data_IF_133775180091
#
_entry.id   IF_133775180091
#
_cell.length_a   1.000
_cell.length_b   1.000
_cell.length_c   1.000
_cell.angle_alpha   90.00
_cell.angle_beta   90.00
_cell.angle_gamma   90.00
#
_symmetry.space_group_name_H-M   'P 1'
#
loop_
_entity.id
_entity.type
_entity.pdbx_description
1 polymer ?
#
# COMPACT_ATOMS: atom_id res chain seq x y z
N UNK A 1 6.44 -5.34 -14.95
CA UNK A 1 5.73 -4.14 -14.60
C UNK A 1 5.73 -4.05 -13.26
N UNK A 2 6.06 -3.33 -11.78
CA UNK A 2 5.38 -3.03 -10.60
C UNK A 2 4.34 -2.32 -9.96
N UNK A 3 3.81 -3.00 -8.74
CA UNK A 3 2.29 -2.37 -9.02
C UNK A 3 2.77 -1.82 -7.34
N UNK A 4 2.59 -0.27 -6.93
CA UNK A 4 2.44 0.21 -5.96
C UNK A 4 1.04 0.45 -4.89
N UNK A 5 1.08 -0.29 -3.90
CA UNK A 5 -0.04 -0.19 -3.48
C UNK A 5 -0.37 0.32 -1.68
N UNK A 6 -1.08 1.58 -1.42
CA UNK A 6 -1.22 1.84 0.19
C UNK A 6 -1.47 0.98 0.67
N UNK A 7 -0.56 0.80 2.42
CA UNK A 7 -0.94 0.38 3.24
C UNK A 7 -2.60 0.33 3.58
N UNK A 8 -2.98 -0.20 4.91
CA UNK A 8 -3.77 -0.52 5.23
C UNK A 8 -3.90 0.19 7.18
N UNK A 9 -4.76 1.36 8.03
CA UNK A 9 -5.14 1.69 8.62
C UNK A 9 -5.26 0.12 9.77
N UNK A 10 -6.01 -0.30 9.39
CA UNK A 10 -6.47 -1.69 10.17
C UNK A 10 -5.45 -3.07 9.64
N UNK A 11 -5.35 -3.77 10.55
CA UNK A 11 -4.48 -5.04 10.57
C UNK A 11 -5.46 -6.54 10.82
N UNK A 12 -5.17 -7.76 10.69
CA UNK A 12 -5.44 -8.65 11.33
C UNK A 12 -4.05 -9.36 12.29
N UNK A 13 -4.90 -10.53 12.90
CA UNK A 13 -3.84 -10.80 14.03
C UNK A 13 -3.81 -12.20 13.38
N UNK A 14 -4.37 -13.12 12.19
CA UNK A 14 -5.26 -13.84 11.74
C UNK A 14 -5.40 -14.07 10.98
N UNK A 15 -4.86 -15.03 10.24
CA UNK A 15 -5.33 -15.38 8.71
C UNK A 15 -5.59 -16.83 8.20
N UNK A 16 -6.94 -17.61 7.85
CA UNK A 16 -7.46 -18.53 7.50
C UNK A 16 -6.26 -18.70 5.63
N UNK A 17 -6.17 -17.82 5.60
CA UNK A 17 -5.08 -18.46 4.01
C UNK A 17 -3.50 -18.41 4.77
N UNK A 18 -2.71 -19.01 3.94
CA UNK A 18 -1.36 -19.90 4.21
C UNK A 18 -0.94 -19.31 2.84
N UNK A 19 0.09 -18.39 3.72
CA UNK A 19 1.32 -17.94 2.41
C UNK A 19 2.08 -18.97 1.85
N UNK A 20 2.72 -19.55 0.56
CA UNK A 20 3.54 -20.50 0.62
C UNK A 20 5.11 -20.29 1.28
N UNK A 21 5.59 -19.22 1.59
CA UNK A 21 6.50 -18.74 2.34
C UNK A 21 6.20 -17.48 3.21
N UNK A 22 7.51 -17.23 4.00
CA UNK A 22 7.54 -15.81 4.63
C UNK A 22 8.80 -15.63 4.15
N UNK A 23 8.89 -14.32 3.81
CA UNK A 23 10.05 -13.45 4.22
C UNK A 23 10.40 -12.54 5.28
N UNK A 24 11.51 -11.26 5.29
CA UNK A 24 12.00 -10.82 6.21
C UNK A 24 11.88 -9.57 5.50
N UNK A 25 11.01 -8.40 6.23
CA UNK A 25 11.02 -7.22 5.52
C UNK A 25 11.96 -6.75 5.85
N UNK A 26 12.45 -5.55 4.44
CA UNK A 26 13.98 -5.25 4.16
C UNK A 26 14.14 -4.08 5.27
N UNK A 27 13.24 -3.72 5.75
CA UNK A 27 13.42 -2.23 6.74
C UNK A 27 12.97 -2.77 8.18
N UNK A 28 13.51 -4.09 8.36
CA UNK A 28 13.14 -4.97 9.86
C UNK A 28 13.89 -3.92 10.86
N UNK A 29 14.99 -3.86 10.77
CA UNK A 29 15.65 -2.76 11.33
C UNK A 29 15.07 -1.39 12.14
N UNK A 30 15.04 -0.81 11.05
CA UNK A 30 14.32 0.75 10.74
C UNK A 30 12.92 0.44 11.78
N UNK A 31 11.99 -0.64 11.80
CA UNK A 31 10.54 -0.81 11.77
C UNK A 31 10.78 -1.36 12.79
N UNK A 32 11.82 -1.82 13.67
CA UNK A 32 11.87 -2.39 15.32
C UNK A 32 12.08 -0.81 16.15
N UNK A 33 13.46 -0.37 15.34
CA UNK A 33 13.50 1.07 16.35
C UNK A 33 12.07 2.18 16.23
N UNK A 34 11.37 2.14 15.16
CA UNK A 34 9.96 2.95 15.28
C UNK A 34 9.59 2.19 16.46
N UNK A 35 8.96 0.83 16.12
CA UNK A 35 8.12 0.72 17.23
C UNK A 35 8.93 0.54 18.56
N UNK A 36 10.14 0.50 18.88
CA UNK A 36 10.43 0.94 20.43
C UNK A 36 10.22 2.15 21.12
N UNK A 37 10.84 3.30 19.60
CA UNK A 37 9.99 4.75 20.37
C UNK A 37 8.64 4.85 20.10
N UNK A 38 7.98 3.59 19.46
CA UNK A 38 6.56 4.62 19.81
C UNK A 38 5.77 3.91 21.00
N UNK A 39 6.23 2.47 21.62
CA UNK A 39 6.18 1.65 23.06
C UNK A 39 6.08 2.93 24.01
N UNK A 40 7.24 3.77 23.76
CA UNK A 40 7.53 4.96 25.05
C UNK A 40 6.10 5.79 25.31
N UNK A 41 5.30 5.97 24.32
CA UNK A 41 4.29 7.30 24.42
C UNK A 41 3.27 6.54 25.31
N UNK A 42 2.60 7.17 26.27
CA UNK A 42 1.54 6.92 26.81
C UNK A 42 0.09 6.82 25.97
N UNK A 43 -0.86 6.03 26.65
CA UNK A 43 -1.85 6.28 25.75
C UNK A 43 -2.54 7.54 25.08
N UNK A 44 -2.48 8.55 26.07
CA UNK A 44 -3.17 9.49 25.55
C UNK A 44 -2.26 10.59 24.35
N UNK A 45 -0.86 10.63 24.94
CA UNK A 45 0.00 10.83 23.76
C UNK A 45 0.08 10.12 22.29
N UNK A 46 -0.30 8.55 22.75
CA UNK A 46 -0.68 7.88 21.11
C UNK A 46 -1.93 8.12 20.81
N UNK A 47 -3.31 8.77 21.39
CA UNK A 47 -4.37 9.65 21.24
C UNK A 47 -4.44 10.39 19.92
N UNK A 48 -3.59 11.76 20.75
CA UNK A 48 -3.51 12.81 20.42
C UNK A 48 -1.86 12.80 18.79
N UNK A 49 -0.98 12.03 18.35
CA UNK A 49 -0.01 11.62 17.99
C UNK A 49 -0.72 10.53 16.21
N UNK A 50 -1.31 10.14 17.01
CA UNK A 50 -2.21 8.93 15.40
C UNK A 50 -3.44 9.82 15.28
N UNK A 51 -4.06 10.54 15.97
CA UNK A 51 -5.71 11.59 16.07
C UNK A 51 -6.39 10.31 15.60
N UNK A 52 -6.35 9.33 16.36
CA UNK A 52 -7.52 8.21 17.00
C UNK A 52 -8.17 8.49 18.39
N UNK A 53 -9.43 7.64 18.45
CA UNK A 53 -10.54 7.83 19.45
C UNK A 53 -9.43 7.10 20.80
N UNK A 54 -9.64 6.92 22.01
CA UNK A 54 -9.26 6.46 23.02
C UNK A 54 -8.77 4.85 23.15
N UNK A 55 -9.82 4.55 22.64
CA UNK A 55 -10.00 2.71 22.08
C UNK A 55 -9.12 2.77 21.16
N UNK A 56 -8.70 3.24 19.96
CA UNK A 56 -7.51 2.76 18.62
C UNK A 56 -6.14 2.85 19.83
N UNK A 57 -6.29 3.79 20.75
CA UNK A 57 -4.59 4.13 21.42
C UNK A 57 -4.47 3.41 22.21
N UNK A 58 -5.77 2.87 22.69
CA UNK A 58 -5.24 1.68 23.59
C UNK A 58 -4.91 0.48 23.47
N UNK A 59 -5.52 -0.08 21.88
CA UNK A 59 -5.19 -1.20 20.95
C UNK A 59 -3.57 -0.97 20.47
N UNK A 60 -3.07 0.36 20.37
CA UNK A 60 -1.92 0.56 19.49
C UNK A 60 -1.12 0.36 20.80
N UNK A 61 -1.29 1.23 22.12
CA UNK A 61 -0.26 0.87 22.94
C UNK A 61 -0.12 -0.70 23.28
N UNK A 62 -0.85 -1.50 23.13
CA UNK A 62 -0.83 -2.77 23.67
C UNK A 62 0.12 -3.36 22.61
N UNK A 63 -0.53 -2.63 21.09
CA UNK A 63 0.19 -3.75 20.52
C UNK A 63 2.04 -3.26 20.36
N UNK A 64 2.18 -1.87 20.52
CA UNK A 64 3.36 -0.97 20.58
C UNK A 64 4.93 -1.85 21.82
N UNK A 65 3.55 -1.97 22.77
CA UNK A 65 4.25 -2.59 24.39
C UNK A 65 4.61 -4.06 23.71
N UNK A 66 4.29 -5.08 23.34
CA UNK A 66 3.97 -6.01 22.46
C UNK A 66 4.95 -6.65 21.28
N UNK A 67 5.24 -4.98 20.97
CA UNK A 67 6.02 -5.55 19.38
C UNK A 67 7.40 -6.19 19.33
N UNK A 68 8.29 -6.43 20.38
CA UNK A 68 9.37 -7.26 20.66
C UNK A 68 8.94 -8.64 21.26
N UNK A 69 7.86 -8.72 21.64
CA UNK A 69 7.80 -10.01 22.40
C UNK A 69 7.78 -11.37 21.37
N UNK A 70 8.10 -12.29 21.50
CA UNK A 70 7.93 -13.78 20.38
C UNK A 70 6.78 -13.87 20.53
N UNK A 71 6.03 -13.73 21.33
CA UNK A 71 4.77 -14.38 20.75
C UNK A 71 3.98 -13.34 20.21
N UNK A 72 4.38 -12.61 20.12
CA UNK A 72 3.07 -11.35 19.30
C UNK A 72 2.89 -12.07 17.50
N UNK A 73 2.07 -11.84 17.48
CA UNK A 73 1.44 -12.47 15.81
C UNK A 73 2.03 -11.64 14.85
N UNK A 74 2.19 -12.02 14.47
CA UNK A 74 2.60 -11.61 12.82
C UNK A 74 2.53 -12.27 11.24
N UNK A 75 2.20 -11.92 10.65
CA UNK A 75 1.64 -12.08 9.52
C UNK A 75 1.82 -11.65 8.18
N UNK A 76 2.34 -12.70 6.71
CA UNK A 76 2.55 -11.78 5.34
C UNK A 76 1.74 -10.49 5.67
N UNK A 77 2.61 -9.27 4.76
CA UNK A 77 1.96 -7.99 4.86
C UNK A 77 0.64 -8.52 3.64
N UNK A 78 -0.05 -8.63 2.84
CA UNK A 78 -0.71 -8.88 2.09
C UNK A 78 -2.08 -8.99 2.40
N UNK A 79 -1.72 -10.46 3.99
CA UNK A 79 -2.97 -10.79 4.58
C UNK A 79 -2.72 -10.11 6.22
N UNK A 80 -1.46 -9.41 6.62
CA UNK A 80 -1.63 -8.92 7.74
C UNK A 80 -3.16 -7.41 7.47
N UNK A 81 -2.40 -6.61 6.25
CA UNK A 81 -3.40 -5.48 6.13
C UNK A 81 -5.10 -5.65 5.56
N UNK A 82 -5.81 -5.14 6.28
CA UNK A 82 -7.27 -5.30 6.24
C UNK A 82 -7.54 -3.90 5.84
N UNK A 83 -8.91 -3.58 5.32
CA UNK A 83 -9.28 -2.43 4.82
C UNK A 83 -10.00 -2.70 2.91
N UNK A 84 -10.88 -1.84 2.82
CA UNK A 84 -11.77 -1.98 1.60
C UNK A 84 -10.73 -2.36 0.37
N UNK A 85 -9.35 -1.76 0.12
CA UNK A 85 -8.69 -1.93 -0.65
C UNK A 85 -8.10 -3.76 -0.63
N UNK A 86 -7.66 -3.99 0.53
CA UNK A 86 -7.25 -5.35 0.81
C UNK A 86 -8.63 -6.67 0.67
N UNK A 87 -9.46 -6.01 1.28
CA UNK A 87 -10.93 -6.66 0.90
C UNK A 87 -11.32 -6.90 -0.55
N UNK A 88 -11.00 -5.97 -1.35
CA UNK A 88 -10.87 -6.55 -3.11
C UNK A 88 -9.88 -7.06 -3.66
N UNK A 89 -8.82 -6.96 -3.09
CA UNK A 89 -7.82 -7.76 -3.14
C UNK A 89 -7.96 -9.50 -3.05
N UNK A 90 -8.09 -9.48 -2.27
CA UNK A 90 -9.10 -10.97 -1.93
C UNK A 90 -8.28 -11.79 -2.24
N UNK A 91 -6.97 -12.67 -1.52
CA UNK A 91 -6.09 -13.17 -1.79
C UNK A 91 -6.21 -14.81 -1.48
N UNK A 92 -7.91 -14.88 -1.09
CA UNK A 92 -8.51 -16.33 -0.31
C UNK A 92 -8.24 -16.99 -1.32
N UNK A 93 -8.17 -16.98 -2.73
CA UNK A 93 -8.09 -17.68 -3.90
C UNK A 93 -6.91 -18.36 -4.76
N UNK A 94 -5.77 -17.19 -3.84
CA UNK A 94 -4.46 -16.92 -4.50
C UNK A 94 -4.35 -18.23 -4.75
N UNK A 95 -3.48 -19.04 -5.81
CA UNK A 95 -2.43 -19.59 -5.99
C UNK A 95 -0.58 -19.85 -5.16
N UNK A 96 -0.22 -20.51 -5.39
CA UNK A 96 1.50 -20.48 -4.93
C UNK A 96 1.83 -19.44 -6.16
N UNK A 97 1.52 -19.53 -7.31
CA UNK A 97 2.48 -19.00 -8.27
C UNK A 97 1.83 -17.12 -8.40
N UNK A 98 0.74 -17.26 -7.96
CA UNK A 98 -0.43 -15.89 -7.84
C UNK A 98 0.44 -15.22 -6.46
N UNK A 99 0.90 -15.97 -5.65
CA UNK A 99 2.00 -15.01 -4.10
C UNK A 99 2.97 -15.04 -4.86
N UNK A 100 4.03 -15.56 -5.56
CA UNK A 100 5.31 -15.96 -6.44
C UNK A 100 5.11 -14.17 -7.04
N UNK A 101 4.16 -14.64 -7.90
CA UNK A 101 4.22 -13.08 -9.19
C UNK A 101 4.27 -12.16 -8.04
N UNK A 102 2.77 -12.20 -7.01
CA UNK A 102 2.50 -10.97 -6.22
C UNK A 102 3.91 -10.33 -5.43
N UNK A 103 4.84 -11.13 -4.83
CA UNK A 103 6.13 -11.54 -4.33
C UNK A 103 6.66 -10.56 -4.87
N UNK A 104 7.40 -10.71 -6.50
CA UNK A 104 7.87 -9.66 -7.68
C UNK A 104 7.45 -8.47 -7.87
N UNK A 105 6.10 -8.51 -8.15
CA UNK A 105 5.59 -7.47 -8.96
C UNK A 105 4.58 -6.66 -8.02
N UNK A 106 4.52 -7.17 -6.69
CA UNK A 106 3.84 -6.16 -6.04
C UNK A 106 4.67 -5.24 -4.74
N UNK A 107 4.66 -3.59 -4.64
CA UNK A 107 5.18 -3.05 -3.40
C UNK A 107 4.05 -2.69 -2.55
N UNK A 108 3.70 -2.69 -1.16
CA UNK A 108 3.39 -2.12 -0.07
C UNK A 108 3.77 -1.00 0.30
N UNK A 109 3.23 -0.24 0.89
CA UNK A 109 3.46 1.20 1.67
C UNK A 109 3.50 0.86 2.97
N UNK A 110 4.55 1.47 3.37
CA UNK A 110 4.44 1.45 5.24
C UNK A 110 5.19 2.16 6.22
N UNK A 111 4.45 2.85 6.67
CA UNK A 111 4.77 4.49 8.01
C UNK A 111 5.53 3.41 8.80
N UNK A 112 5.77 1.92 9.31
CA UNK A 112 6.80 1.59 9.96
C UNK A 112 7.95 0.36 9.57
N UNK A 113 7.61 -0.05 8.12
CA UNK A 113 8.11 -0.77 7.33
C UNK A 113 8.99 -0.16 6.30
N UNK A 114 8.92 0.98 6.01
CA UNK A 114 8.96 1.50 4.57
C UNK A 114 8.17 0.88 3.66
N UNK A 115 9.13 -0.29 2.77
CA UNK A 115 8.38 -0.72 1.71
C UNK A 115 8.57 -2.08 1.65
N UNK A 116 7.59 -2.84 1.60
CA UNK A 116 7.08 -4.29 2.07
C UNK A 116 6.48 -5.05 0.96
N UNK A 117 7.36 -6.01 0.76
CA UNK A 117 6.90 -7.22 -0.31
C UNK A 117 5.76 -7.99 0.32
N UNK A 118 4.69 -8.48 -0.44
CA UNK A 118 3.82 -9.11 -0.10
C UNK A 118 3.88 -10.31 1.08
N UNK A 119 5.24 -11.25 0.78
CA UNK A 119 5.15 -12.20 2.13
C UNK A 119 6.16 -11.60 2.97
N UNK A 120 6.61 -10.45 3.28
CA UNK A 120 7.25 -10.23 3.72
C UNK A 120 6.31 -10.18 5.52
N UNK A 121 7.07 -10.98 6.44
CA UNK A 121 6.33 -11.24 7.63
C UNK A 121 6.06 -9.38 9.14
N UNK A 122 4.90 -9.15 8.73
CA UNK A 122 4.95 -8.14 9.64
C UNK A 122 4.10 -8.30 11.07
N UNK A 123 4.05 -7.20 12.02
CA UNK A 123 3.53 -7.22 13.43
C UNK A 123 2.52 -5.98 13.35
N UNK A 124 1.49 -6.39 13.75
CA UNK A 124 0.01 -5.35 14.21
C UNK A 124 0.74 -3.98 14.26
N UNK A 125 0.17 -3.03 13.81
CA UNK A 125 0.78 -1.39 14.23
C UNK A 125 -0.55 -0.32 13.50
N UNK A 126 -0.25 0.89 14.10
CA UNK A 126 -0.93 1.96 13.26
C UNK A 126 0.18 3.07 13.80
N UNK A 127 0.55 3.17 12.29
CA UNK A 127 1.59 5.12 12.16
C UNK A 127 0.68 5.87 11.02
N UNK A 128 1.02 7.09 11.30
CA UNK A 128 0.62 8.03 10.37
C UNK A 128 1.98 8.45 9.58
N UNK A 129 1.91 9.26 8.50
CA UNK A 129 3.13 9.98 7.33
C UNK A 129 3.65 11.10 8.08
N UNK A 130 2.73 11.85 9.17
CA UNK A 130 3.40 13.11 9.81
C UNK A 130 3.88 13.11 11.17
N UNK A 131 3.66 11.39 11.75
CA UNK A 131 4.31 10.85 13.33
C UNK A 131 6.01 11.55 12.98
N UNK A 132 5.82 12.41 14.12
CA UNK A 132 7.80 13.00 14.45
C UNK A 132 8.21 11.75 15.20
N UNK A 133 9.01 11.42 15.63
CA UNK A 133 10.05 10.77 16.47
C UNK A 133 10.99 11.39 16.55
N UNK A 134 11.63 12.06 17.86
CA UNK A 134 12.70 12.69 18.22
C UNK A 134 14.15 11.98 17.83
N UNK A 135 13.74 10.42 18.35
CA UNK A 135 15.17 10.21 18.53
C UNK A 135 15.62 9.13 17.16
N UNK A 136 14.70 9.32 15.69
CA UNK A 136 14.76 9.27 14.65
C UNK A 136 15.13 10.86 13.80
N UNK A 137 15.52 11.73 14.36
CA UNK A 137 16.13 12.79 13.95
C UNK A 137 15.29 13.70 14.21
N UNK A 138 14.32 13.61 14.56
CA UNK A 138 12.88 14.75 14.54
C UNK A 138 12.06 15.43 13.21
N UNK A 139 12.40 14.18 12.95
CA UNK A 139 11.64 14.74 11.16
C UNK A 139 10.53 13.67 11.34
N UNK A 140 9.25 13.95 10.58
CA UNK A 140 8.04 13.24 10.08
C UNK A 140 8.72 11.96 8.88
N UNK A 141 7.66 11.01 9.81
CA UNK A 141 8.13 9.67 8.99
C UNK A 141 7.62 9.92 7.22
N UNK A 142 7.18 10.66 6.56
CA UNK A 142 7.38 11.08 5.11
C UNK A 142 8.76 11.06 4.67
N UNK A 143 9.71 12.42 5.56
CA UNK A 143 10.48 12.64 5.79
C UNK A 143 11.70 11.77 6.00
N UNK A 144 11.56 10.99 7.05
CA UNK A 144 12.25 9.49 7.17
C UNK A 144 12.53 8.86 6.54
N UNK A 145 11.63 8.51 5.95
CA UNK A 145 11.50 7.22 4.49
C UNK A 145 11.73 7.58 2.80
N UNK A 146 11.72 9.34 2.74
CA UNK A 146 11.59 9.59 1.60
C UNK A 146 13.14 9.15 1.09
N UNK A 147 14.12 9.33 2.25
CA UNK A 147 15.41 9.63 1.75
C UNK A 147 16.31 7.85 1.56
N UNK A 148 15.56 6.68 2.28
CA UNK A 148 15.85 6.07 2.37
C UNK A 148 15.42 5.11 1.16
N UNK A 149 13.92 5.23 0.71
CA UNK A 149 12.65 4.71 0.07
C UNK A 149 13.35 4.78 -1.65
N UNK A 150 13.57 6.05 -2.07
CA UNK A 150 13.29 6.40 -3.26
C UNK A 150 14.55 6.01 -3.96
N UNK A 151 15.66 5.30 -3.87
CA UNK A 151 16.74 4.81 -4.98
C UNK A 151 16.36 2.77 -5.04
N UNK A 152 16.03 2.47 -3.90
CA UNK A 152 15.05 0.92 -3.57
C UNK A 152 14.59 1.31 -4.16
N UNK A 153 13.07 1.65 -4.20
CA UNK A 153 11.94 1.65 -4.89
C UNK A 153 12.43 1.91 -6.55
N UNK A 154 12.97 2.56 -7.06
CA UNK A 154 13.62 2.68 -8.70
C UNK A 154 13.92 1.95 -8.76
N UNK A 155 15.08 0.80 -8.18
CA UNK A 155 15.48 0.13 -8.49
C UNK A 155 14.57 -1.46 -8.68
N UNK A 156 13.34 -1.19 -7.58
CA UNK A 156 12.65 -2.01 -7.76
C UNK A 156 11.81 -2.81 -8.62
N UNK A 157 11.11 -0.91 -9.23
CA UNK A 157 10.57 -0.66 -10.34
C UNK A 157 11.39 -1.28 -11.62
N UNK A 158 12.94 -0.68 -11.88
CA UNK A 158 13.58 -1.01 -12.68
C UNK A 158 14.09 -2.90 -13.19
N UNK A 159 14.02 -3.66 -11.83
CA UNK A 159 13.97 -4.89 -12.09
C UNK A 159 12.78 -5.50 -12.04
N UNK A 160 11.47 -4.87 -12.14
CA UNK A 160 10.34 -6.08 -12.71
C UNK A 160 10.33 -5.38 -14.31
N UNK A 161 11.05 -4.51 -14.96
CA UNK A 161 10.46 -4.27 -15.76
C UNK A 161 10.60 -2.72 -16.54
N UNK A 162 10.66 -2.11 -15.32
CA UNK A 162 11.10 -0.56 -15.78
C UNK A 162 10.11 0.34 -15.91
N UNK A 163 8.75 -0.20 -15.37
CA UNK A 163 7.53 0.00 -15.23
C UNK A 163 6.54 0.03 -14.20
N UNK A 164 6.11 1.23 -13.57
CA UNK A 164 5.50 1.30 -12.46
C UNK A 164 3.57 1.74 -12.54
N UNK A 165 3.15 0.63 -12.06
CA UNK A 165 1.60 1.19 -11.93
C UNK A 165 1.30 1.49 -10.72
N UNK A 166 0.61 3.04 -10.36
CA UNK A 166 1.02 3.71 -9.05
C UNK A 166 -0.71 3.20 -8.97
N UNK A 167 -1.03 2.22 -8.06
CA UNK A 167 -2.19 2.52 -7.19
C UNK A 167 -2.35 2.94 -5.92
N UNK A 168 -1.27 3.09 -5.80
CA UNK A 168 -1.38 3.85 -4.26
C UNK A 168 -2.16 5.47 -4.35
N UNK A 169 -2.40 5.93 -2.86
CA UNK A 169 -3.31 7.51 -2.50
C UNK A 169 -1.76 8.39 -2.85
N UNK A 170 -1.96 9.32 -3.22
CA UNK A 170 -1.32 10.56 -3.42
C UNK A 170 -0.74 11.26 -2.12
N UNK A 171 -0.82 10.81 -1.01
CA UNK A 171 -0.37 10.50 0.66
C UNK A 171 0.71 9.85 0.31
N UNK A 172 0.76 8.41 -0.67
CA UNK A 172 2.07 7.67 -0.21
C UNK A 172 3.08 7.98 -1.12
N UNK A 173 2.76 8.85 -2.38
CA UNK A 173 4.23 9.40 -2.93
C UNK A 173 4.99 10.27 -2.18
N UNK A 174 4.89 10.77 -0.85
CA UNK A 174 5.82 11.82 -0.44
C UNK A 174 6.49 10.68 0.41
N UNK A 175 6.79 9.14 0.28
CA UNK A 175 7.60 8.56 0.90
C UNK A 175 8.65 8.25 0.41
N UNK A 176 8.52 8.83 -1.20
CA UNK A 176 9.67 9.00 -2.25
C UNK A 176 10.25 10.62 -2.85
N UNK A 177 11.27 10.63 -3.21
CA UNK A 177 11.22 11.95 -4.27
C UNK A 177 10.26 11.24 -5.36
N UNK A 178 8.97 11.37 -5.24
CA UNK A 178 8.34 11.48 -6.64
C UNK A 178 8.72 12.10 -7.79
N UNK A 179 9.13 12.96 -8.07
CA UNK A 179 9.84 13.74 -9.02
C UNK A 179 10.52 12.90 -9.70
N UNK A 180 11.54 12.36 -9.08
CA UNK A 180 12.82 11.87 -9.33
C UNK A 180 12.47 10.29 -9.99
N UNK A 181 11.61 9.94 -8.90
CA UNK A 181 10.52 8.40 -9.26
C UNK A 181 10.37 8.71 -11.25
N UNK A 182 9.22 9.63 -11.45
CA UNK A 182 8.64 9.86 -12.60
C UNK A 182 9.72 10.32 -13.71
N UNK A 183 10.95 10.86 -13.43
CA UNK A 183 12.37 10.83 -14.17
C UNK A 183 12.79 9.52 -14.48
N UNK A 184 12.72 8.76 -13.68
CA UNK A 184 14.04 7.99 -13.86
C UNK A 184 13.18 6.39 -14.42
N UNK A 185 11.97 6.30 -14.00
CA UNK A 185 10.83 5.15 -14.38
C UNK A 185 9.54 5.29 -15.46
N UNK A 186 9.42 4.96 -15.89
CA UNK A 186 7.59 4.92 -16.94
C UNK A 186 6.74 4.49 -15.66
N UNK A 187 6.02 5.75 -15.31
CA UNK A 187 4.44 5.73 -14.52
C UNK A 187 3.36 5.63 -15.36
N UNK A 188 2.83 4.84 -14.83
CA UNK A 188 0.92 4.85 -15.10
C UNK A 188 0.76 4.49 -14.25
N UNK A 189 -0.72 6.00 -13.91
CA UNK A 189 -1.54 5.95 -13.09
C UNK A 189 -2.87 5.58 -13.62
N UNK A 190 -3.36 4.22 -12.93
CA UNK A 190 -4.82 4.51 -12.88
C UNK A 190 -6.04 5.03 -12.33
N UNK A 191 -7.06 6.39 -13.11
CA UNK A 191 -7.83 6.83 -11.96
C UNK A 191 -9.11 6.47 -12.49
N UNK A 192 -10.31 6.26 -11.42
CA UNK A 192 -11.51 5.88 -11.34
C UNK A 192 -12.22 6.63 -10.75
N UNK A 193 -13.26 7.33 -12.21
CA UNK A 193 -14.46 8.29 -12.01
C UNK A 193 -15.27 7.77 -11.92
N UNK A 194 -16.44 8.37 -11.59
CA UNK A 194 -18.20 8.09 -11.50
C UNK A 194 -18.94 9.35 -12.42
N UNK A 195 -19.52 9.12 -13.52
CA UNK A 195 -20.24 10.05 -14.37
C UNK A 195 -21.62 10.52 -13.13
N UNK A 196 -21.28 11.76 -13.04
CA UNK A 196 -22.84 12.13 -11.99
C UNK A 196 -23.56 13.31 -12.38
N UNK A 197 -24.49 13.55 -12.99
CA UNK A 197 -25.14 14.68 -13.34
C UNK A 197 -23.81 16.05 -14.89
N UNK A 198 -23.83 14.86 -15.52
CA UNK A 198 -22.25 15.05 -16.91
C UNK A 198 -21.21 15.45 -16.20
N UNK A 199 -20.78 14.69 -15.40
CA UNK A 199 -19.50 15.59 -14.96
C UNK A 199 -19.04 14.46 -14.27
N UNK A 200 -17.05 14.26 -14.09
CA UNK A 200 -16.82 13.24 -13.49
C UNK A 200 -16.60 13.64 -12.25
N UNK A 201 -16.85 12.45 -11.44
CA UNK A 201 -16.50 12.87 -9.86
C UNK A 201 -16.02 11.59 -9.67
N UNK A 202 -14.79 12.09 -8.42
CA UNK A 202 -14.07 10.98 -7.80
C UNK A 202 -14.94 10.25 -6.45
N UNK A 203 -15.50 9.30 -6.22
CA UNK A 203 -15.67 9.20 -4.96
C UNK A 203 -14.87 7.69 -4.34
N UNK A 204 -14.17 8.39 -3.36
CA UNK A 204 -13.00 7.89 -2.56
C UNK A 204 -13.32 6.36 -2.32
N UNK A 205 -14.88 6.07 -1.82
CA UNK A 205 -14.97 4.31 -1.62
C UNK A 205 -14.76 3.80 -2.76
N UNK A 206 -15.11 4.33 -3.72
CA UNK A 206 -14.88 3.04 -5.57
C UNK A 206 -13.81 3.84 -6.01
N UNK A 207 -12.91 4.74 -5.47
CA UNK A 207 -11.41 4.55 -6.15
C UNK A 207 -10.65 3.54 -5.34
N UNK A 208 -10.86 3.41 -3.79
CA UNK A 208 -10.36 2.06 -3.24
C UNK A 208 -10.69 0.70 -3.38
N UNK A 209 -11.81 0.69 -3.74
CA UNK A 209 -12.52 -0.74 -4.22
C UNK A 209 -11.67 -0.71 -5.16
N UNK A 210 -12.00 -0.34 -6.68
CA UNK A 210 -11.46 -0.41 -7.69
C UNK A 210 -9.87 -0.36 -7.81
N UNK A 211 -8.71 0.28 -6.58
CA UNK A 211 -7.53 -0.27 -6.57
C UNK A 211 -7.10 -1.48 -6.40
N UNK A 212 -8.02 -1.79 -5.39
CA UNK A 212 -7.84 -3.68 -4.96
C UNK A 212 -8.48 -4.37 -5.78
N UNK A 213 -9.38 -4.20 -6.48
CA UNK A 213 -9.82 -5.14 -7.75
C UNK A 213 -8.54 -4.94 -8.88
N UNK A 214 -8.43 -3.42 -9.62
CA UNK A 214 -7.34 -4.18 -10.28
C UNK A 214 -5.57 -4.82 -10.21
N UNK A 215 -5.42 -4.43 -8.49
CA UNK A 215 -4.02 -5.14 -8.36
C UNK A 215 -4.70 -6.50 -8.47
N UNK A 216 -5.91 -6.73 -7.97
CA UNK A 216 -6.36 -8.51 -7.90
C UNK A 216 -6.00 -9.08 -9.23
N UNK A 217 -7.21 -7.75 -10.37
CA UNK A 217 -6.80 -8.16 -12.04
C UNK A 217 -4.98 -8.23 -12.34
N UNK A 218 -4.39 -7.63 -12.17
CA UNK A 218 -2.81 -7.27 -12.20
C UNK A 218 -2.18 -9.05 -12.24
N UNK A 219 -2.13 -9.24 -10.79
CA UNK A 219 -1.76 -10.40 -9.92
C UNK A 219 -2.76 -11.99 -10.91
N UNK A 220 -3.99 -11.77 -10.78
CA UNK A 220 -4.50 -13.20 -11.07
C UNK A 220 -4.36 -13.34 -12.81
N UNK A 221 -4.38 -11.62 -13.77
CA UNK A 221 -3.95 -12.57 -15.50
C UNK A 221 -2.01 -12.43 -15.26
N UNK A 222 -1.29 -11.78 -14.58
CA UNK A 222 0.41 -11.69 -15.06
C UNK A 222 0.11 -10.78 -15.68
N UNK A 223 -0.71 -9.49 -15.63
CA UNK A 223 -0.46 -8.52 -16.66
C UNK A 223 1.14 -7.56 -16.16
N UNK A 224 2.08 -7.99 -17.45
CA UNK A 224 3.11 -7.03 -17.60
C UNK A 224 3.38 -5.76 -18.21
N UNK A 225 2.35 -5.52 -18.68
CA UNK A 225 1.97 -4.46 -19.82
C UNK A 225 0.82 -3.58 -19.48
N UNK A 226 1.36 -2.09 -19.70
CA UNK A 226 0.43 -1.18 -18.80
C UNK A 226 -0.89 -1.51 -19.88
N UNK A 227 -0.85 -1.76 -21.56
CA UNK A 227 -2.02 -2.08 -22.01
C UNK A 227 -2.63 -3.03 -21.62
N UNK A 228 -2.38 -4.22 -21.16
CA UNK A 228 -3.06 -5.58 -20.47
C UNK A 228 -4.44 -4.49 -19.00
N UNK A 229 -3.90 -3.70 -18.69
CA UNK A 229 -4.54 -2.78 -18.03
C UNK A 229 -6.11 -2.31 -18.43
N UNK A 230 -5.77 -1.92 -19.96
CA UNK A 230 -7.09 -1.48 -20.91
C UNK A 230 -8.42 -2.37 -20.68
N UNK A 231 -8.19 -3.59 -20.41
CA UNK A 231 -9.16 -4.97 -20.33
C UNK A 231 -9.28 -5.08 -18.95
N UNK A 232 -9.37 -4.41 -18.14
CA UNK A 232 -9.71 -4.14 -16.77
C UNK A 232 -11.28 -4.00 -16.97
N UNK A 233 -12.33 -4.36 -16.23
CA UNK A 233 -13.47 -3.82 -16.16
C UNK A 233 -13.88 -4.66 -14.52
N UNK A 234 -14.66 -3.52 -14.11
CA UNK A 234 -15.14 -3.86 -12.43
C UNK A 234 -16.63 -3.09 -12.25
N UNK A 235 -17.64 -3.64 -11.94
CA UNK A 235 -18.84 -2.53 -12.17
C UNK A 235 -18.99 -1.64 -12.36
N UNK A 236 -19.34 -1.63 -13.47
CA UNK A 236 -19.54 -0.49 -14.56
C UNK A 236 -18.47 0.18 -14.84
N UNK A 237 -16.72 0.00 -14.53
CA UNK A 237 -16.41 0.95 -14.39
C UNK A 237 -15.08 -0.07 -15.25
N UNK A 238 -14.92 0.78 -16.61
CA UNK A 238 -14.24 0.52 -18.33
C UNK A 238 -12.97 1.34 -18.44
N UNK A 239 -12.57 1.04 -19.06
CA UNK A 239 -11.30 2.06 -19.58
C UNK A 239 -11.83 2.86 -20.87
N UNK A 240 -11.23 4.52 -20.56
CA UNK A 240 -11.99 5.29 -21.68
C UNK A 240 -10.72 6.08 -22.37
N UNK A 241 -10.60 5.78 -23.67
CA UNK A 241 -9.49 6.25 -24.36
C UNK A 241 -9.36 7.52 -24.36
N UNK A 242 -10.37 8.43 -24.47
CA UNK A 242 -10.93 9.43 -24.66
C UNK A 242 -10.42 10.85 -23.31
N UNK A 243 -10.67 10.25 -22.28
CA UNK A 243 -10.06 10.65 -20.89
C UNK A 243 -8.43 9.95 -20.67
N UNK A 244 -8.05 9.18 -21.01
CA UNK A 244 -6.31 8.50 -21.04
C UNK A 244 -5.22 9.29 -21.93
N UNK A 245 -4.07 8.92 -21.29
CA UNK A 245 -3.09 9.35 -21.87
C UNK A 245 -1.93 8.49 -21.38
N UNK A 246 -0.74 8.33 -21.91
CA UNK A 246 0.72 7.58 -21.49
C UNK A 246 0.97 7.56 -20.27
N UNK A 247 0.86 7.73 -19.55
CA UNK A 247 0.55 7.76 -17.75
C UNK A 247 -0.97 7.88 -17.25
N UNK A 248 -1.65 8.55 -17.73
CA UNK A 248 -2.86 8.03 -16.83
C UNK A 248 -4.02 7.73 -17.87
N UNK A 249 -4.51 6.41 -16.53
CA UNK A 249 -5.48 5.51 -17.56
C UNK A 249 -6.79 5.84 -16.59
N UNK A 250 -7.91 6.19 -17.64
CA UNK A 250 -9.14 6.63 -16.95
C UNK A 250 -9.80 5.75 -16.89
N UNK A 251 -10.65 5.31 -15.81
CA UNK A 251 -11.27 4.18 -16.16
C UNK A 251 -12.53 4.77 -15.50
N UNK A 252 -14.00 4.74 -16.43
CA UNK A 252 -15.19 5.51 -16.05
C UNK A 252 -16.22 4.36 -15.62
N UNK A 253 -17.16 4.67 -14.72
CA UNK A 253 -18.53 4.60 -14.35
C UNK A 253 -19.60 4.59 -14.46
N UNK A 254 -20.51 4.77 -15.28
CA UNK A 254 -21.42 5.77 -16.27
C UNK A 254 -21.18 5.88 -17.39
N UNK A 255 -22.44 6.75 -18.53
CA UNK A 255 -22.03 7.43 -19.28
C UNK A 255 -22.01 9.03 -19.11
N UNK A 256 -21.19 10.18 -19.58
CA UNK A 256 -21.49 11.33 -20.20
C UNK A 256 -22.41 11.73 -20.87
N UNK A 257 -24.12 11.83 -20.34
CA UNK A 257 -25.00 11.94 -20.86
C UNK A 257 -25.13 13.35 -21.04
#
# INVERSE_FOLDING_TARGET
>A
MLVLLSCAKTMSETSKVKAPLNTVPRFQKEASEIALQMSQFSVDELERLLRVNAKIAVENYKRYQAFHAEATPELPALLAYTGIVFKRLNPKDFSVEDFEYAQEHLRLTSFCYGLLRPLDVIRPYRLEGDVVLPELGNQTMFSYWQSRLTDVFIQDVRQAGGILCNLASDEMKSLFDWKRVEKEVRVVTPEFHVWKNGKLATIVVYTKMSRGEMTRFILKNKAGNPDDLKGFSWEGFEFDESLSDERKFVFTNGKGE
#
